data_IF_459589459641
#
_entry.id   IF_459589459641
#
_cell.length_a   1.000
_cell.length_b   1.000
_cell.length_c   1.000
_cell.angle_alpha   90.00
_cell.angle_beta   90.00
_cell.angle_gamma   90.00
#
_symmetry.space_group_name_H-M   'P 1'
#
loop_
_entity.id
_entity.type
_entity.pdbx_description
1 polymer ?
#
# COMPACT_ATOMS: atom_id res chain seq x y z
N UNK A 1 -36.40 -5.86 14.24
CA UNK A 1 -35.26 -7.24 14.53
C UNK A 1 -34.34 -7.88 13.85
N UNK A 2 -33.27 -8.40 14.06
CA UNK A 2 -32.46 -9.13 13.01
C UNK A 2 -32.69 -10.55 12.92
N UNK A 3 -33.47 -11.41 11.93
CA UNK A 3 -33.65 -12.55 12.23
C UNK A 3 -32.21 -13.52 11.95
N UNK A 4 -31.64 -13.88 12.80
CA UNK A 4 -30.78 -14.57 13.07
C UNK A 4 -31.11 -15.65 13.28
N UNK A 5 -30.33 -16.97 12.37
CA UNK A 5 -30.79 -18.32 12.37
C UNK A 5 -29.63 -18.99 12.91
N UNK A 6 -30.29 -20.12 13.73
CA UNK A 6 -29.16 -21.35 14.99
C UNK A 6 -27.79 -21.78 14.15
N UNK A 7 -27.18 -20.91 13.73
CA UNK A 7 -25.75 -21.62 13.18
C UNK A 7 -24.61 -20.99 13.49
N UNK A 8 -23.49 -21.36 12.90
CA UNK A 8 -21.97 -20.45 13.57
C UNK A 8 -21.91 -19.40 11.80
N UNK A 9 -21.92 -18.49 12.38
CA UNK A 9 -21.59 -17.36 11.51
C UNK A 9 -20.01 -17.56 11.32
N UNK A 10 -19.36 -16.69 10.57
CA UNK A 10 -17.68 -16.41 10.27
C UNK A 10 -17.99 -14.68 10.81
N UNK A 11 -16.35 -14.22 10.93
CA UNK A 11 -15.87 -13.46 11.24
C UNK A 11 -16.66 -12.32 9.84
N UNK A 12 -16.40 -12.55 8.88
CA UNK A 12 -17.19 -11.98 7.93
C UNK A 12 -18.29 -11.39 8.05
N UNK A 13 -19.30 -12.44 8.37
CA UNK A 13 -20.83 -12.50 7.90
C UNK A 13 -21.03 -11.92 9.52
N UNK A 14 -20.52 -12.05 10.63
CA UNK A 14 -20.41 -10.89 12.00
C UNK A 14 -20.50 -9.54 11.66
N UNK A 15 -19.31 -8.89 10.93
CA UNK A 15 -19.11 -8.16 10.54
C UNK A 15 -20.56 -7.16 9.64
N UNK A 16 -20.44 -8.04 8.55
CA UNK A 16 -22.16 -7.50 7.64
C UNK A 16 -22.85 -7.36 9.14
N UNK A 17 -23.19 -8.29 9.74
CA UNK A 17 -24.71 -8.51 10.84
C UNK A 17 -24.63 -7.67 11.35
N UNK A 18 -23.33 -6.60 12.22
CA UNK A 18 -23.19 -5.74 13.22
C UNK A 18 -22.88 -4.44 12.05
N UNK A 19 -22.74 -4.09 10.58
CA UNK A 19 -22.73 -2.95 10.20
C UNK A 19 -20.88 -2.57 10.11
N UNK A 20 -19.95 -2.93 10.72
CA UNK A 20 -18.72 -3.11 11.22
C UNK A 20 -17.96 -3.50 9.96
N UNK A 21 -16.65 -3.13 10.32
CA UNK A 21 -15.54 -3.47 9.35
C UNK A 21 -14.62 -4.93 10.21
N UNK A 22 -14.70 -5.80 9.32
CA UNK A 22 -13.94 -7.00 9.33
C UNK A 22 -12.94 -6.79 10.68
N UNK A 23 -11.83 -5.95 10.54
CA UNK A 23 -10.75 -5.40 11.54
C UNK A 23 -11.41 -5.06 13.05
N UNK A 24 -12.93 -4.48 12.66
CA UNK A 24 -13.29 -3.84 14.16
C UNK A 24 -14.08 -5.33 14.91
N UNK A 25 -14.26 -5.78 14.00
CA UNK A 25 -14.77 -7.82 14.44
C UNK A 25 -13.73 -7.98 15.89
N UNK A 26 -12.67 -7.98 15.53
CA UNK A 26 -10.95 -8.55 15.74
C UNK A 26 -10.99 -7.43 16.63
N UNK A 27 -11.54 -6.33 17.05
CA UNK A 27 -10.99 -5.49 17.74
C UNK A 27 -11.88 -5.56 19.02
N UNK A 28 -12.79 -5.90 18.41
CA UNK A 28 -13.90 -6.16 19.72
C UNK A 28 -13.90 -7.72 20.22
N UNK A 29 -13.15 -9.06 19.60
CA UNK A 29 -12.69 -10.13 19.77
C UNK A 29 -11.32 -9.75 21.01
N UNK A 30 -10.70 -8.68 20.82
CA UNK A 30 -9.08 -8.40 21.93
C UNK A 30 -9.73 -7.12 23.07
N UNK A 31 -10.82 -6.56 22.52
CA UNK A 31 -11.35 -6.25 23.76
C UNK A 31 -12.13 -7.31 24.83
N UNK A 32 -12.44 -7.96 24.31
CA UNK A 32 -13.19 -9.01 24.91
C UNK A 32 -14.60 -8.51 25.41
N UNK A 33 -15.27 -7.75 24.58
CA UNK A 33 -16.25 -7.12 23.70
C UNK A 33 -17.25 -8.15 23.68
N UNK A 34 -17.18 -8.77 22.64
CA UNK A 34 -17.50 -10.07 21.70
C UNK A 34 -16.66 -11.76 21.93
N UNK A 35 -17.35 -12.88 22.17
CA UNK A 35 -16.82 -13.78 22.09
C UNK A 35 -17.65 -14.59 20.91
N UNK A 36 -15.83 -15.30 20.94
CA UNK A 36 -16.37 -16.21 19.81
C UNK A 36 -16.67 -18.06 19.95
N UNK A 37 -17.78 -18.58 20.01
CA UNK A 37 -17.94 -19.84 20.61
C UNK A 37 -16.56 -20.96 20.16
N UNK A 38 -16.37 -21.16 18.71
CA UNK A 38 -15.12 -21.86 18.21
C UNK A 38 -14.18 -21.45 17.98
N UNK A 39 -12.96 -21.74 17.66
CA UNK A 39 -11.81 -21.56 17.30
C UNK A 39 -11.91 -22.92 16.62
N UNK A 40 -11.44 -22.58 15.02
CA UNK A 40 -10.96 -23.89 14.23
C UNK A 40 -9.56 -24.29 14.79
N UNK A 41 -9.14 -24.94 14.21
CA UNK A 41 -7.93 -25.68 14.15
C UNK A 41 -6.64 -25.07 13.25
N UNK A 42 -7.32 -24.13 12.34
CA UNK A 42 -6.75 -23.30 11.56
C UNK A 42 -6.89 -21.89 12.28
N UNK A 43 -7.01 -21.64 13.53
CA UNK A 43 -7.12 -20.38 14.16
C UNK A 43 -8.33 -19.08 14.09
N UNK A 44 -9.61 -19.63 13.25
CA UNK A 44 -10.58 -19.29 12.67
C UNK A 44 -11.69 -18.77 13.35
N UNK A 45 -12.09 -17.76 14.02
CA UNK A 45 -12.97 -17.80 14.90
C UNK A 45 -14.52 -18.22 13.97
N UNK A 46 -15.57 -18.52 14.85
CA UNK A 46 -17.14 -18.90 14.73
C UNK A 46 -17.76 -18.14 15.97
N UNK A 47 -18.71 -17.51 15.47
CA UNK A 47 -19.45 -16.92 16.64
C UNK A 47 -20.91 -17.69 16.45
N UNK A 48 -22.07 -17.86 17.26
CA UNK A 48 -23.80 -18.16 17.70
C UNK A 48 -23.72 -16.91 17.23
N UNK A 49 -25.84 -17.33 17.49
CA UNK A 49 -26.63 -16.16 17.33
C UNK A 49 -26.45 -15.70 18.44
N UNK A 50 -26.37 -16.47 19.51
CA UNK A 50 -26.62 -15.81 21.25
C UNK A 50 -25.35 -14.84 21.74
N UNK A 51 -24.11 -15.15 20.80
CA UNK A 51 -23.07 -14.22 21.06
C UNK A 51 -23.10 -12.63 20.31
N UNK A 52 -23.59 -13.12 19.43
CA UNK A 52 -24.20 -11.39 18.59
C UNK A 52 -25.34 -11.00 18.97
N UNK A 53 -26.14 -11.55 19.48
CA UNK A 53 -27.41 -11.14 19.96
C UNK A 53 -26.46 -10.65 21.38
N UNK A 54 -26.10 -10.91 22.38
CA UNK A 54 -25.60 -10.55 23.61
C UNK A 54 -24.70 -9.47 23.21
N UNK A 55 -23.92 -9.30 22.65
CA UNK A 55 -23.33 -7.81 21.67
C UNK A 55 -24.24 -6.89 21.35
N UNK A 56 -24.79 -6.86 20.31
CA UNK A 56 -26.00 -6.35 20.37
C UNK A 56 -27.01 -5.85 21.40
N UNK A 57 -27.54 -6.53 22.10
CA UNK A 57 -28.20 -5.92 23.26
C UNK A 57 -27.49 -6.42 24.74
N UNK A 58 -26.90 -5.70 25.20
CA UNK A 58 -25.93 -6.32 26.32
C UNK A 58 -26.65 -6.52 28.13
N UNK A 59 -27.62 -5.57 27.28
CA UNK A 59 -28.43 -5.33 29.03
C UNK A 59 -29.51 -5.94 29.26
N UNK A 60 -29.46 -6.70 28.63
CA UNK A 60 -30.68 -7.81 28.36
C UNK A 60 -32.36 -6.98 27.75
N UNK A 61 -32.76 -7.42 27.01
CA UNK A 61 -33.99 -7.16 26.61
C UNK A 61 -35.09 -5.75 27.28
N UNK A 62 -34.85 -4.61 27.51
CA UNK A 62 -35.70 -3.91 27.30
C UNK A 62 -37.00 -4.13 26.15
N UNK A 63 -37.78 -5.30 27.13
CA UNK A 63 -39.09 -5.97 26.15
C UNK A 63 -39.78 -4.74 25.68
N UNK A 64 -39.93 -4.18 25.05
CA UNK A 64 -41.77 -3.87 24.65
C UNK A 64 -42.40 -5.21 25.12
N UNK A 65 -43.38 -5.12 25.10
CA UNK A 65 -44.32 -5.97 25.81
C UNK A 65 -44.88 -6.45 24.28
N UNK A 66 -45.12 -7.63 23.98
CA UNK A 66 -46.16 -8.15 22.92
C UNK A 66 -46.42 -9.64 23.74
N UNK A 67 -47.81 -9.47 24.26
CA UNK A 67 -48.44 -10.77 25.31
C UNK A 67 -48.11 -11.98 24.46
N UNK A 68 -47.37 -13.01 25.91
CA UNK A 68 -47.95 -14.34 26.08
C UNK A 68 -49.38 -14.97 25.98
N UNK A 69 -49.71 -15.62 25.14
CA UNK A 69 -50.97 -16.41 25.42
C UNK A 69 -50.36 -18.07 24.81
N UNK A 70 -49.42 -18.93 25.57
CA UNK A 70 -50.08 -20.25 26.31
C UNK A 70 -50.59 -20.91 25.37
N UNK A 71 -49.49 -22.13 25.04
CA UNK A 71 -50.24 -23.71 25.77
C UNK A 71 -48.71 -24.02 26.30
N UNK A 72 -48.92 -24.85 27.73
CA UNK A 72 -48.12 -25.60 28.50
C UNK A 72 -48.90 -27.31 27.42
N UNK A 73 -47.97 -28.27 27.85
CA UNK A 73 -47.89 -29.46 29.05
C UNK A 73 -47.92 -30.48 27.79
N UNK A 74 -46.66 -31.47 27.94
CA UNK A 74 -46.31 -32.11 28.67
C UNK A 74 -45.00 -33.18 29.09
N UNK A 75 -44.49 -33.58 30.15
CA UNK A 75 -43.17 -34.87 30.08
C UNK A 75 -43.73 -35.90 29.29
N UNK A 76 -42.70 -36.91 29.04
CA UNK A 76 -42.88 -38.34 28.77
C UNK A 76 -42.03 -39.10 27.98
N UNK A 77 -40.97 -39.64 28.57
CA UNK A 77 -40.36 -40.57 28.13
C UNK A 77 -40.38 -41.53 26.86
N UNK A 78 -39.15 -42.01 26.45
CA UNK A 78 -38.85 -43.39 25.79
C UNK A 78 -39.70 -43.66 24.42
N UNK A 79 -38.71 -43.99 23.37
CA UNK A 79 -38.40 -45.48 22.67
C UNK A 79 -37.78 -45.36 21.22
N UNK A 80 -36.78 -45.57 20.83
CA UNK A 80 -36.45 -46.56 19.32
C UNK A 80 -37.12 -47.26 18.59
N UNK A 81 -37.44 -46.98 17.48
CA UNK A 81 -37.64 -48.14 16.23
C UNK A 81 -37.26 -47.04 14.77
N UNK A 82 -36.46 -47.79 14.03
CA UNK A 82 -36.45 -47.66 12.56
C UNK A 82 -37.66 -48.16 11.78
N UNK A 83 -37.51 -47.10 10.30
CA UNK A 83 -37.52 -47.93 9.47
C UNK A 83 -38.16 -46.88 8.00
N UNK A 84 -37.85 -47.63 6.72
CA UNK A 84 -37.34 -46.50 5.52
C UNK A 84 -38.95 -46.37 5.00
N UNK A 85 -38.85 -45.37 3.97
CA UNK A 85 -39.39 -45.69 2.80
C UNK A 85 -40.23 -44.43 1.88
N UNK A 86 -39.40 -44.08 0.64
CA UNK A 86 -39.64 -43.89 -0.43
C UNK A 86 -41.18 -43.42 -1.00
N UNK A 87 -40.81 -43.06 -1.76
CA UNK A 87 -41.69 -42.53 -3.67
C UNK A 87 -41.64 -41.17 -3.63
N UNK A 88 -40.91 -40.27 -4.05
CA UNK A 88 -41.01 -39.78 -5.71
C UNK A 88 -41.93 -38.95 -6.30
N UNK A 89 -41.18 -37.81 -6.55
CA UNK A 89 -41.41 -37.36 -7.97
C UNK A 89 -40.53 -36.16 -8.98
N UNK A 90 -39.75 -37.37 -9.80
CA UNK A 90 -39.13 -36.68 -11.12
C UNK A 90 -39.09 -35.41 -11.61
N UNK A 91 -38.29 -34.63 -12.10
CA UNK A 91 -37.99 -34.84 -13.48
C UNK A 91 -36.19 -33.64 -13.89
N UNK A 92 -35.94 -34.42 -13.99
CA UNK A 92 -35.03 -34.16 -15.44
C UNK A 92 -34.34 -32.70 -15.83
N UNK A 93 -32.95 -32.95 -16.30
CA UNK A 93 -32.34 -31.97 -17.35
C UNK A 93 -31.18 -32.69 -17.84
N UNK A 94 -31.14 -32.95 -19.13
CA UNK A 94 -30.30 -33.74 -20.21
C UNK A 94 -29.43 -33.01 -20.34
N UNK A 95 -28.09 -33.43 -20.23
CA UNK A 95 -26.38 -33.48 -20.89
C UNK A 95 -26.63 -33.13 -21.86
N UNK A 96 -25.82 -32.03 -23.05
CA UNK A 96 -25.89 -31.59 -23.97
C UNK A 96 -24.42 -30.99 -24.19
N UNK A 97 -23.55 -31.89 -24.87
CA UNK A 97 -22.32 -31.34 -25.66
C UNK A 97 -22.28 -30.42 -26.65
N UNK A 98 -21.48 -29.51 -26.45
CA UNK A 98 -21.18 -28.50 -27.90
C UNK A 98 -19.58 -28.28 -27.68
N UNK A 99 -18.45 -29.27 -28.83
CA UNK A 99 -17.39 -29.00 -28.79
C UNK A 99 -17.17 -27.29 -29.52
N UNK A 100 -16.24 -26.42 -29.10
CA UNK A 100 -15.20 -25.50 -29.95
C UNK A 100 -14.36 -25.32 -29.65
N UNK A 101 -13.27 -25.14 -30.38
CA UNK A 101 -11.85 -25.60 -30.66
C UNK A 101 -11.21 -24.15 -29.91
N UNK A 102 -10.54 -23.67 -28.92
CA UNK A 102 -9.44 -22.61 -28.78
C UNK A 102 -8.08 -23.59 -28.61
N UNK A 103 -6.94 -22.50 -29.08
CA UNK A 103 -5.97 -22.95 -29.71
C UNK A 103 -5.01 -23.04 -27.79
N UNK A 104 -4.22 -23.91 -28.24
CA UNK A 104 -3.06 -23.98 -27.05
C UNK A 104 -2.85 -22.50 -26.39
N UNK A 105 -2.20 -22.69 -25.26
CA UNK A 105 -1.42 -22.06 -24.53
C UNK A 105 -0.75 -22.69 -23.44
N UNK A 106 1.01 -22.89 -23.03
CA UNK A 106 1.25 -23.85 -22.35
C UNK A 106 0.86 -23.21 -21.08
N UNK A 107 0.29 -24.18 -19.99
CA UNK A 107 0.20 -23.96 -18.33
C UNK A 107 1.95 -23.84 -18.00
N UNK A 108 2.25 -22.32 -18.15
CA UNK A 108 3.09 -21.74 -16.86
C UNK A 108 2.21 -21.79 -15.53
N UNK A 109 2.81 -23.17 -15.39
CA UNK A 109 2.72 -23.35 -13.83
C UNK A 109 2.84 -21.95 -12.92
N UNK A 110 2.29 -21.97 -11.51
CA UNK A 110 2.00 -21.00 -11.05
C UNK A 110 3.33 -20.84 -10.47
N UNK A 111 4.20 -19.29 -10.75
CA UNK A 111 5.43 -19.31 -10.59
C UNK A 111 5.45 -18.94 -9.08
N UNK A 112 5.91 -19.76 -8.52
CA UNK A 112 6.09 -19.24 -7.04
C UNK A 112 7.20 -18.62 -6.51
N UNK A 113 6.78 -17.27 -7.05
CA UNK A 113 7.89 -15.43 -6.66
C UNK A 113 9.15 -16.32 -5.58
N UNK A 114 8.06 -16.69 -4.37
CA UNK A 114 9.14 -16.54 -3.16
C UNK A 114 10.39 -18.04 -3.56
N UNK A 115 9.43 -19.10 -3.89
CA UNK A 115 10.83 -20.09 -4.16
C UNK A 115 11.82 -19.49 -4.96
N UNK A 116 11.68 -18.55 -6.03
CA UNK A 116 12.57 -17.67 -6.36
C UNK A 116 13.67 -16.93 -6.00
N UNK A 117 13.03 -16.29 -5.14
CA UNK A 117 13.72 -15.19 -4.26
C UNK A 117 14.47 -16.25 -3.31
N UNK A 118 13.77 -16.76 -2.70
CA UNK A 118 15.00 -18.27 -1.85
C UNK A 118 15.92 -18.42 -2.30
N UNK A 119 15.88 -18.90 -3.76
CA UNK A 119 16.52 -19.50 -4.38
C UNK A 119 17.68 -18.55 -4.89
N UNK A 120 17.78 -17.23 -5.37
CA UNK A 120 18.53 -16.19 -5.74
C UNK A 120 19.07 -15.75 -4.48
N UNK A 121 18.42 -15.71 -3.07
CA UNK A 121 19.20 -15.17 -1.71
C UNK A 121 20.11 -16.23 -1.90
N UNK A 122 20.21 -17.80 -1.60
CA UNK A 122 21.41 -18.64 -1.24
C UNK A 122 21.90 -18.61 -2.84
N UNK A 123 21.84 -18.53 -3.82
CA UNK A 123 22.93 -18.01 -5.01
C UNK A 123 23.72 -16.87 -4.53
N UNK A 124 23.27 -15.95 -3.80
CA UNK A 124 24.17 -14.63 -3.13
C UNK A 124 25.08 -14.90 -2.12
N UNK A 125 24.51 -15.92 -1.47
CA UNK A 125 24.97 -16.26 -0.28
C UNK A 125 26.44 -17.57 -0.57
N UNK A 126 25.95 -18.29 -1.36
CA UNK A 126 27.40 -19.07 -2.25
C UNK A 126 28.41 -19.06 -2.96
N UNK A 127 27.99 -17.59 -3.78
CA UNK A 127 28.91 -16.43 -4.14
C UNK A 127 29.72 -15.50 -3.56
N UNK A 128 28.92 -15.17 -2.81
CA UNK A 128 29.89 -14.31 -1.87
C UNK A 128 31.03 -15.23 -1.19
N UNK A 129 30.69 -16.26 -0.79
CA UNK A 129 32.14 -17.20 -0.02
C UNK A 129 32.72 -18.21 -1.35
N UNK A 130 32.95 -17.53 -2.44
CA UNK A 130 33.67 -18.29 -3.49
C UNK A 130 35.00 -17.40 -3.87
N UNK A 131 34.73 -15.95 -3.33
CA UNK A 131 36.27 -15.28 -3.78
C UNK A 131 36.90 -15.07 -2.70
N UNK A 132 38.49 -15.58 -2.74
CA UNK A 132 38.99 -15.89 -1.80
C UNK A 132 40.02 -14.80 -1.59
N UNK A 133 39.86 -14.40 -0.15
CA UNK A 133 41.04 -12.91 0.09
C UNK A 133 42.75 -13.37 -0.32
N UNK A 134 42.68 -12.08 -1.48
CA UNK A 134 44.50 -12.38 -1.20
C UNK A 134 44.51 -10.53 -0.55
N UNK A 135 45.12 -10.33 0.47
CA UNK A 135 45.88 -9.48 1.46
C UNK A 135 47.17 -8.60 -0.01
N UNK A 136 47.46 -7.47 0.64
CA UNK A 136 48.02 -6.89 1.54
C UNK A 136 48.65 -5.81 0.72
N UNK A 137 48.55 -4.48 1.35
CA UNK A 137 48.55 -3.87 2.89
C UNK A 137 49.53 -2.59 2.90
N UNK A 138 49.01 -1.45 3.64
CA UNK A 138 49.97 -0.52 4.21
C UNK A 138 50.95 0.42 3.47
N UNK A 139 51.29 1.40 3.85
CA UNK A 139 50.76 2.60 4.36
C UNK A 139 51.21 4.23 3.55
N UNK A 140 51.65 5.72 4.49
CA UNK A 140 50.85 6.49 4.32
C UNK A 140 51.98 7.51 3.78
N UNK A 141 52.13 8.84 3.65
CA UNK A 141 52.73 9.92 3.92
C UNK A 141 52.45 11.24 3.00
N UNK A 142 52.31 12.45 4.28
CA UNK A 142 52.52 14.05 4.31
C UNK A 142 51.75 14.94 3.20
N UNK A 143 50.88 15.89 3.74
CA UNK A 143 51.04 17.09 3.28
C UNK A 143 52.48 17.64 3.29
N UNK A 144 52.21 18.89 2.63
CA UNK A 144 52.15 20.64 3.13
C UNK A 144 51.60 21.70 2.13
N UNK A 145 50.92 22.96 3.25
CA UNK A 145 51.05 24.17 3.00
C UNK A 145 50.29 24.87 1.98
N UNK A 146 49.34 25.71 2.85
CA UNK A 146 48.95 27.07 2.76
C UNK A 146 50.06 28.10 2.84
N UNK A 147 49.74 29.55 2.39
CA UNK A 147 49.35 30.37 2.97
C UNK A 147 48.57 31.36 1.93
N UNK A 148 47.20 32.30 2.12
CA UNK A 148 46.83 33.74 2.73
C UNK A 148 46.73 34.73 1.89
N UNK A 149 45.14 35.24 1.94
CA UNK A 149 44.49 36.49 2.11
C UNK A 149 45.56 37.58 1.50
N UNK A 150 44.28 38.33 0.37
CA UNK A 150 43.95 39.63 0.23
C UNK A 150 42.90 39.93 0.46
N UNK A 151 42.15 40.67 1.34
CA UNK A 151 40.81 41.63 1.06
C UNK A 151 41.01 42.63 0.63
N UNK A 152 39.85 43.29 -0.34
CA UNK A 152 39.48 44.47 -0.50
C UNK A 152 38.30 44.73 -0.17
N UNK A 153 37.75 45.66 0.64
CA UNK A 153 36.44 46.41 0.74
C UNK A 153 36.28 47.78 0.42
N UNK A 154 35.39 48.46 -0.03
CA UNK A 154 34.64 50.24 0.06
C UNK A 154 34.72 49.70 -1.88
N UNK A 155 33.71 50.58 -1.98
CA UNK A 155 31.98 51.35 -1.26
C UNK A 155 31.41 51.50 -2.55
N UNK A 156 30.12 52.26 -1.35
CA UNK A 156 28.84 52.26 -2.35
C UNK A 156 28.51 53.49 -3.27
N UNK A 157 27.57 53.13 -3.98
CA UNK A 157 27.03 54.10 -5.26
C UNK A 157 25.37 54.00 -4.92
N UNK A 158 24.80 54.66 -4.10
CA UNK A 158 23.17 54.97 -4.73
C UNK A 158 23.10 55.68 -5.64
N UNK A 159 22.57 55.48 -6.77
CA UNK A 159 21.61 56.34 -7.70
C UNK A 159 20.56 55.63 -8.39
N UNK A 160 19.27 56.11 -7.74
CA UNK A 160 17.86 55.91 -8.52
C UNK A 160 18.15 56.35 -10.12
N UNK A 161 17.69 55.65 -11.01
CA UNK A 161 17.46 56.03 -12.24
C UNK A 161 16.31 55.47 -13.19
N UNK A 162 15.19 55.54 -13.23
CA UNK A 162 14.12 54.99 -13.59
C UNK A 162 14.24 54.88 -15.25
N UNK A 163 14.93 53.57 -16.00
CA UNK A 163 14.05 53.09 -17.26
C UNK A 163 14.37 51.50 -17.57
N UNK A 164 12.77 51.43 -17.65
CA UNK A 164 12.65 50.21 -18.73
C UNK A 164 13.72 49.54 -19.37
N UNK A 165 13.84 47.89 -19.71
CA UNK A 165 14.43 47.68 -20.95
C UNK A 165 14.58 46.58 -20.38
N UNK A 166 13.71 45.35 -20.95
CA UNK A 166 14.06 43.66 -20.86
C UNK A 166 15.30 42.99 -19.75
N UNK A 167 14.91 42.50 -19.09
CA UNK A 167 16.14 41.39 -18.39
C UNK A 167 15.97 40.19 -19.62
N UNK A 168 16.84 39.25 -19.47
CA UNK A 168 16.98 38.29 -20.03
C UNK A 168 16.16 37.17 -19.39
N UNK A 169 15.25 36.39 -19.89
CA UNK A 169 14.52 35.55 -19.09
C UNK A 169 15.67 34.18 -18.62
N UNK A 170 15.84 34.43 -17.31
CA UNK A 170 16.55 33.18 -16.92
C UNK A 170 15.06 31.85 -16.83
N UNK A 171 15.38 31.01 -17.21
CA UNK A 171 14.44 29.92 -17.24
C UNK A 171 13.33 29.91 -16.25
N UNK A 172 12.52 30.14 -15.85
CA UNK A 172 11.96 29.54 -15.16
C UNK A 172 12.01 28.42 -14.63
N UNK A 173 12.70 27.75 -13.31
CA UNK A 173 12.59 27.22 -12.26
C UNK A 173 11.25 27.09 -12.50
N UNK A 174 10.85 25.52 -13.52
CA UNK A 174 9.33 24.86 -13.03
C UNK A 174 9.65 24.90 -11.30
N UNK A 175 8.27 25.49 -11.08
CA UNK A 175 7.80 25.88 -9.42
C UNK A 175 6.93 24.70 -9.46
N UNK A 176 7.46 23.27 -8.99
CA UNK A 176 6.98 21.97 -8.55
C UNK A 176 5.97 22.49 -7.78
N UNK A 177 4.56 22.55 -7.43
CA UNK A 177 3.66 22.80 -6.50
C UNK A 177 3.75 21.46 -6.21
N UNK A 178 3.60 21.01 -4.49
CA UNK A 178 3.72 20.02 -3.73
C UNK A 178 2.23 20.13 -3.64
N UNK A 179 1.45 18.85 -3.45
CA UNK A 179 0.13 18.31 -2.41
C UNK A 179 0.48 17.06 -1.82
N UNK A 180 0.03 17.25 -0.51
CA UNK A 180 0.40 16.44 0.36
C UNK A 180 -1.02 15.76 1.25
N UNK A 181 -0.75 14.52 0.55
CA UNK A 181 -2.00 13.46 0.96
C UNK A 181 -2.34 12.06 1.37
N UNK A 182 -3.51 11.94 1.85
CA UNK A 182 -3.54 10.63 2.65
C UNK A 182 -4.69 9.68 1.81
N UNK A 183 -4.15 8.35 1.25
CA UNK A 183 -4.91 7.32 1.16
C UNK A 183 -5.42 6.99 1.53
N UNK A 184 -7.20 6.42 1.00
CA UNK A 184 -7.69 5.70 1.32
C UNK A 184 -7.06 3.94 1.18
N UNK A 185 -6.48 4.24 0.34
CA UNK A 185 -6.21 2.91 -0.02
C UNK A 185 -5.11 2.48 0.92
N UNK A 186 -5.03 1.36 1.53
CA UNK A 186 -4.16 0.43 2.06
C UNK A 186 -2.69 1.09 2.38
N UNK A 187 -1.89 -0.08 2.79
CA UNK A 187 -0.50 0.60 3.13
C UNK A 187 0.55 1.45 1.83
N UNK A 188 1.62 1.94 1.63
CA UNK A 188 1.96 2.66 1.32
C UNK A 188 2.43 1.94 -0.20
N UNK A 189 2.35 0.70 0.01
CA UNK A 189 3.15 -0.62 -1.00
C UNK A 189 2.09 -0.53 -1.90
N UNK A 190 1.02 -0.82 -1.38
CA UNK A 190 -0.43 -0.85 -1.73
C UNK A 190 -0.81 0.53 -3.02
N UNK A 191 -0.49 2.31 -2.48
CA UNK A 191 -0.57 3.12 -2.82
C UNK A 191 0.49 3.14 -4.18
N UNK A 192 1.44 2.46 -3.98
CA UNK A 192 2.51 2.82 -5.14
C UNK A 192 2.23 1.82 -6.26
N UNK A 193 1.63 0.77 -5.88
CA UNK A 193 1.31 -0.52 -6.62
C UNK A 193 -0.02 -0.04 -7.42
N UNK A 194 -1.23 0.63 -6.92
CA UNK A 194 -2.20 1.04 -7.68
C UNK A 194 -1.58 2.46 -8.50
N UNK A 195 -0.43 3.59 -7.91
CA UNK A 195 -0.47 4.29 -8.93
C UNK A 195 0.13 3.90 -10.30
N UNK A 196 1.11 2.53 -10.22
CA UNK A 196 1.77 1.71 -11.23
C UNK A 196 0.56 1.22 -12.16
N UNK A 197 -0.59 0.55 -11.86
CA UNK A 197 -1.61 -0.17 -12.24
C UNK A 197 -2.47 1.14 -13.01
N UNK A 198 -2.78 2.02 -12.69
CA UNK A 198 -3.48 3.47 -12.99
C UNK A 198 -3.22 3.78 -14.21
N UNK A 199 -1.98 4.08 -13.78
CA UNK A 199 -1.03 5.21 -14.74
C UNK A 199 -0.91 4.06 -16.05
N UNK A 200 -0.68 2.85 -15.90
CA UNK A 200 -0.20 1.66 -17.11
C UNK A 200 -2.21 1.83 -17.69
N UNK A 201 -3.11 1.61 -17.00
CA UNK A 201 -4.23 1.51 -17.56
C UNK A 201 -5.20 2.60 -18.14
N UNK A 202 -4.31 3.76 -17.84
CA UNK A 202 -5.32 5.07 -18.24
C UNK A 202 -3.83 5.98 -18.88
N UNK A 203 -2.66 5.41 -19.73
CA UNK A 203 -1.16 6.06 -20.02
C UNK A 203 -0.94 6.84 -19.75
N UNK A 204 -1.56 7.10 -18.38
CA UNK A 204 -0.60 8.50 -17.79
C UNK A 204 0.87 8.08 -17.04
N UNK A 205 1.24 9.20 -17.48
CA UNK A 205 3.20 9.46 -17.11
C UNK A 205 3.24 9.42 -15.92
N UNK A 206 4.03 9.13 -14.74
CA UNK A 206 4.22 9.07 -13.26
C UNK A 206 5.88 8.70 -13.46
N UNK A 207 6.45 8.94 -12.46
CA UNK A 207 7.88 8.70 -12.01
C UNK A 207 7.64 9.28 -10.31
N UNK A 208 8.72 8.39 -9.82
CA UNK A 208 8.61 8.49 -8.02
C UNK A 208 10.16 9.48 -7.94
N UNK A 209 9.81 10.26 -6.74
CA UNK A 209 11.27 10.87 -6.67
C UNK A 209 11.99 10.63 -5.45
N UNK A 210 12.63 11.23 -4.44
CA UNK A 210 12.93 11.59 -3.58
C UNK A 210 13.28 10.07 -2.69
N UNK A 211 12.95 10.29 -1.41
CA UNK A 211 12.22 9.68 -0.51
C UNK A 211 12.06 8.07 -0.99
N UNK A 212 10.66 7.87 -1.88
CA UNK A 212 10.53 6.87 -2.45
C UNK A 212 11.18 6.21 -4.05
N UNK A 213 11.55 7.09 -4.59
CA UNK A 213 12.83 6.99 -5.92
C UNK A 213 14.33 6.35 -5.02
N UNK A 214 14.62 6.67 -3.90
CA UNK A 214 15.61 6.51 -3.31
C UNK A 214 15.63 5.20 -2.93
N UNK A 215 14.23 4.71 -2.05
CA UNK A 215 13.91 3.42 -1.73
C UNK A 215 13.93 2.15 -2.28
N UNK A 216 14.20 2.31 -3.64
CA UNK A 216 13.82 1.70 -5.18
C UNK A 216 15.12 1.10 -4.97
N UNK A 217 16.33 1.78 -5.09
CA UNK A 217 17.69 1.22 -5.20
C UNK A 217 18.24 0.77 -4.00
N UNK A 218 18.17 1.13 -2.38
CA UNK A 218 18.05 0.48 -1.78
C UNK A 218 16.91 0.83 -0.75
N UNK A 219 17.10 -0.49 0.10
CA UNK A 219 16.13 0.07 1.07
C UNK A 219 16.15 0.41 2.54
N UNK A 220 16.26 1.59 1.90
CA UNK A 220 16.38 2.97 3.09
C UNK A 220 15.10 3.14 3.70
N UNK A 221 14.95 2.87 5.08
CA UNK A 221 13.56 3.01 6.14
C UNK A 221 12.89 2.99 5.26
N UNK A 222 11.95 1.83 5.31
CA UNK A 222 10.99 1.48 4.37
C UNK A 222 10.03 2.88 4.50
N UNK A 223 9.40 2.90 3.49
CA UNK A 223 8.64 3.91 2.44
C UNK A 223 7.95 4.88 4.01
N UNK A 224 8.74 6.48 4.10
CA UNK A 224 7.90 6.85 5.21
C UNK A 224 6.93 7.72 4.30
N UNK A 225 7.09 8.34 3.25
CA UNK A 225 6.29 9.13 2.33
C UNK A 225 6.90 8.86 0.89
N UNK A 226 5.56 8.13 0.10
CA UNK A 226 5.48 8.33 -1.33
C UNK A 226 5.94 9.73 -1.82
N UNK A 227 6.88 10.56 -2.94
CA UNK A 227 7.08 11.22 -3.33
C UNK A 227 6.94 11.04 -4.68
N UNK A 228 5.92 11.50 -6.00
CA UNK A 228 5.69 10.71 -7.02
C UNK A 228 5.81 12.62 -7.94
N UNK A 229 6.23 12.34 -9.09
CA UNK A 229 5.61 13.37 -10.27
C UNK A 229 4.24 13.00 -10.91
N UNK A 230 3.57 13.61 -11.16
CA UNK A 230 2.17 13.20 -11.67
C UNK A 230 1.88 15.09 -12.71
N UNK A 231 1.66 14.63 -14.21
CA UNK A 231 1.18 16.02 -14.48
C UNK A 231 0.18 16.96 -14.24
N UNK A 232 0.16 18.01 -14.14
CA UNK A 232 -1.13 18.57 -13.69
C UNK A 232 -2.55 18.24 -14.20
N UNK A 233 -2.16 18.09 -15.42
CA UNK A 233 -4.14 17.66 -15.89
C UNK A 233 -4.16 16.14 -15.27
N UNK A 234 -3.50 15.60 -14.82
CA UNK A 234 -3.62 14.07 -14.21
C UNK A 234 -4.19 13.90 -12.37
N UNK A 235 -3.72 15.14 -11.85
CA UNK A 235 -4.01 15.03 -10.73
C UNK A 235 -5.27 15.29 -10.22
N UNK A 236 -6.26 15.12 -10.52
CA UNK A 236 -7.74 14.83 -10.50
C UNK A 236 -7.96 13.45 -10.54
N UNK A 237 -7.60 12.53 -11.76
CA UNK A 237 -7.49 11.44 -11.53
C UNK A 237 -6.74 10.53 -10.71
N UNK A 238 -5.40 10.95 -10.23
CA UNK A 238 -5.00 10.30 -9.08
C UNK A 238 -5.54 10.44 -7.90
N UNK A 239 -6.27 12.06 -7.72
CA UNK A 239 -7.30 12.20 -6.08
C UNK A 239 -8.30 11.63 -6.40
N UNK A 240 -8.75 11.21 -7.14
CA UNK A 240 -10.37 10.32 -7.19
C UNK A 240 -10.31 8.57 -7.62
N UNK A 241 -9.10 8.34 -8.11
CA UNK A 241 -8.90 6.81 -8.12
C UNK A 241 -7.90 6.30 -7.19
N UNK A 242 -7.43 7.02 -6.38
CA UNK A 242 -6.25 6.82 -5.52
C UNK A 242 -7.11 7.10 -3.75
N UNK A 243 -8.42 7.70 -3.76
CA UNK A 243 -9.10 8.33 -3.17
C UNK A 243 -8.29 8.88 -1.78
N UNK A 244 -7.85 10.09 -2.40
CA UNK A 244 -7.00 10.74 -1.93
C UNK A 244 -7.42 11.98 -0.92
N UNK A 245 -7.12 11.83 0.40
CA UNK A 245 -7.44 13.19 1.09
C UNK A 245 -6.78 14.02 1.20
N UNK A 246 -6.47 15.08 1.24
CA UNK A 246 -5.50 16.55 1.55
C UNK A 246 -5.12 16.57 2.71
N UNK A 247 -4.01 16.49 2.89
CA UNK A 247 -3.67 16.05 4.26
C UNK A 247 -2.30 17.27 4.83
N UNK A 248 -1.90 17.55 5.86
CA UNK A 248 -0.55 18.07 6.20
C UNK A 248 0.63 17.22 5.87
N UNK A 249 1.66 17.89 5.65
CA UNK A 249 3.00 17.24 5.78
C UNK A 249 3.66 15.76 6.44
N UNK A 250 2.88 16.50 7.86
CA UNK A 250 3.00 15.41 9.39
C UNK A 250 2.73 13.82 8.88
N UNK A 251 1.05 14.32 8.60
CA UNK A 251 -0.03 12.55 8.25
C UNK A 251 0.04 12.15 7.00
N UNK A 252 0.76 13.15 6.21
CA UNK A 252 0.39 13.00 4.81
C UNK A 252 1.45 11.53 4.42
N UNK A 253 0.70 10.43 3.67
CA UNK A 253 1.81 9.26 3.04
C UNK A 253 2.13 9.35 1.97
N UNK A 254 1.61 10.18 0.83
CA UNK A 254 1.77 10.69 -0.52
C UNK A 254 2.12 12.05 -0.56
N UNK A 255 2.80 12.45 -1.43
CA UNK A 255 3.38 14.16 -1.85
C UNK A 255 3.57 13.52 -3.42
N UNK A 256 2.47 14.20 -4.16
CA UNK A 256 2.23 14.52 -5.41
C UNK A 256 2.75 15.86 -5.76
N UNK A 257 3.94 15.75 -6.48
CA UNK A 257 4.67 16.73 -7.28
C UNK A 257 4.11 17.14 -8.70
N UNK A 258 3.44 18.15 -8.81
CA UNK A 258 3.13 18.50 -10.12
C UNK A 258 4.02 19.24 -11.08
N UNK A 259 4.36 18.94 -12.29
CA UNK A 259 5.47 19.33 -13.21
C UNK A 259 5.28 19.42 -14.32
N UNK A 260 4.86 19.61 -15.30
CA UNK A 260 4.60 19.98 -16.88
C UNK A 260 6.47 19.69 -17.93
N UNK A 261 7.03 19.13 -16.65
CA UNK A 261 8.35 19.17 -17.31
C UNK A 261 8.51 17.71 -17.86
N UNK A 262 8.49 17.77 -19.23
CA UNK A 262 8.39 16.63 -20.19
C UNK A 262 9.68 15.77 -19.72
N UNK A 263 10.79 16.09 -19.48
CA UNK A 263 12.71 15.42 -19.32
C UNK A 263 12.37 14.75 -17.84
N UNK A 264 11.38 14.73 -17.15
CA UNK A 264 11.10 13.88 -15.92
C UNK A 264 10.71 12.56 -16.14
N UNK A 265 9.88 12.68 -17.23
CA UNK A 265 8.78 11.73 -17.84
C UNK A 265 9.80 11.26 -18.86
N UNK A 266 10.04 11.70 -19.64
CA UNK A 266 10.82 10.89 -20.66
C UNK A 266 12.47 10.30 -20.51
N UNK A 267 13.48 10.64 -19.31
CA UNK A 267 14.35 10.07 -18.71
C UNK A 267 14.28 9.27 -17.49
N UNK A 268 12.84 8.90 -17.05
CA UNK A 268 12.29 8.16 -16.18
C UNK A 268 13.29 6.42 -16.36
N UNK A 269 13.81 5.65 -15.42
CA UNK A 269 14.05 3.98 -15.57
C UNK A 269 13.03 3.74 -14.51
N UNK A 270 12.10 2.15 -15.22
CA UNK A 270 11.92 1.38 -14.45
C UNK A 270 13.15 0.69 -13.57
N UNK A 271 12.65 0.62 -12.19
CA UNK A 271 13.01 -0.22 -10.96
C UNK A 271 12.06 -0.95 -10.37
N UNK A 272 12.34 -2.46 -9.91
CA UNK A 272 11.13 -3.30 -9.45
C UNK A 272 9.69 -3.51 -9.82
N UNK A 273 10.09 -2.91 -11.66
CA UNK A 273 8.11 -2.96 -12.05
C UNK A 273 7.22 -1.50 -11.88
N UNK A 274 8.23 -0.53 -11.21
CA UNK A 274 8.09 0.87 -10.63
C UNK A 274 8.77 2.17 -11.54
N UNK A 275 7.92 2.97 -11.99
CA UNK A 275 8.87 3.76 -12.87
C UNK A 275 9.86 5.01 -12.25
N UNK A 276 10.90 5.51 -12.06
CA UNK A 276 12.01 6.23 -10.94
C UNK A 276 12.28 7.60 -11.70
N UNK A 277 12.71 8.65 -11.16
CA UNK A 277 13.30 9.46 -12.24
C UNK A 277 14.81 9.39 -12.15
N UNK A 278 15.51 9.43 -13.30
CA UNK A 278 16.72 9.55 -13.89
C UNK A 278 17.69 10.05 -12.41
N UNK A 279 18.58 9.17 -12.08
CA UNK A 279 19.52 9.08 -11.04
C UNK A 279 20.41 10.79 -11.23
N UNK A 280 20.22 11.70 -12.22
CA UNK A 280 20.37 12.57 -11.66
C UNK A 280 20.13 13.60 -11.28
N UNK A 281 18.36 13.23 -12.20
CA UNK A 281 17.71 14.37 -11.62
C UNK A 281 16.87 13.82 -10.02
N UNK A 282 16.93 12.88 -9.74
CA UNK A 282 17.25 12.31 -8.45
C UNK A 282 17.89 12.48 -7.55
N UNK A 283 18.77 12.86 -7.54
CA UNK A 283 20.08 13.51 -6.58
C UNK A 283 19.67 15.14 -6.74
N UNK A 284 19.28 15.97 -7.83
CA UNK A 284 19.51 17.42 -7.79
C UNK A 284 17.92 17.16 -6.63
N UNK A 285 17.05 16.39 -6.93
CA UNK A 285 15.66 16.88 -6.24
C UNK A 285 16.04 16.48 -4.41
N UNK A 286 16.57 15.73 -4.28
CA UNK A 286 17.49 14.87 -3.17
C UNK A 286 18.03 16.37 -2.66
N UNK A 287 18.81 17.05 -2.91
CA UNK A 287 19.86 18.15 -2.67
C UNK A 287 18.93 19.49 -2.66
N UNK A 288 17.70 19.45 -3.18
CA UNK A 288 17.11 20.78 -3.46
C UNK A 288 16.23 20.55 -2.39
N UNK A 289 15.53 19.46 -2.34
CA UNK A 289 14.12 19.35 -1.76
C UNK A 289 13.98 18.36 -0.60
N UNK A 290 15.20 17.32 -0.85
CA UNK A 290 15.37 16.74 0.24
C UNK A 290 16.28 16.53 1.95
N UNK A 291 16.07 16.02 2.75
CA UNK A 291 16.98 16.29 3.84
C UNK A 291 18.42 16.00 3.82
N UNK A 292 18.57 16.85 4.35
CA UNK A 292 20.44 16.64 4.86
C UNK A 292 20.86 14.59 4.84
N UNK A 293 19.75 14.16 5.89
CA UNK A 293 20.31 13.00 6.26
C UNK A 293 20.11 12.03 4.45
N UNK A 294 19.00 12.40 3.97
CA UNK A 294 18.74 11.52 2.49
C UNK A 294 19.58 12.06 1.68
N UNK A 295 20.10 13.40 1.87
CA UNK A 295 21.25 13.67 0.68
C UNK A 295 22.45 12.48 1.05
N UNK A 296 23.03 12.36 2.24
CA UNK A 296 23.90 11.88 2.46
C UNK A 296 24.07 10.02 2.04
N UNK A 297 22.58 9.59 2.10
CA UNK A 297 22.04 8.32 1.38
C UNK A 297 22.11 8.00 0.38
N UNK A 298 21.34 9.21 -0.25
CA UNK A 298 22.02 9.32 -1.98
C UNK A 298 23.04 9.62 -2.69
N UNK A 299 24.03 9.90 -1.41
CA UNK A 299 25.38 10.10 -2.13
C UNK A 299 26.04 8.67 -2.15
N UNK A 300 25.88 7.53 -1.10
CA UNK A 300 26.28 6.73 -0.81
C UNK A 300 25.48 5.20 -1.78
N UNK A 301 24.39 5.57 -2.20
CA UNK A 301 23.56 4.43 -3.29
C UNK A 301 23.61 5.13 -4.86
N UNK A 302 23.77 6.50 -5.10
CA UNK A 302 23.86 6.92 -6.67
C UNK A 302 25.29 7.20 -7.09
N UNK A 303 26.33 6.84 -6.13
CA UNK A 303 27.87 7.17 -6.13
C UNK A 303 28.48 6.20 -6.73
#
# INVERSE_FOLDING_TARGET
MIQLEEKLYTSTEVAEILGVSLRSVYRYLEENKLQAEVKTATGRHRFSKQNILDFLYPNGIDKPAVTLEEKKETLGQTKVTLDENIVEKDTNVEETNQDENVLETPEEEPIDWLAKFREAAKKFREESDEQPAAEAAVEPVTQPDEPKVVEVIEQEFVQETVTQFSEPVKPKEAVSNKYYYRSGLGGLKDIAQNIDKNSRTSFLDYAFTLNAGLSLFKPIKPFSMLHVYVRPNDLSFFEKTLALTPSEESNAQLCLLVSDDNAIYSGREELHGLFVVSKERLSHDIKTIGDGALSSEAQSVLG
#
